data_IF_821807566803
#
_entry.id   IF_821807566803
#
_cell.length_a   1.000
_cell.length_b   1.000
_cell.length_c   1.000
_cell.angle_alpha   90.00
_cell.angle_beta   90.00
_cell.angle_gamma   90.00
#
_symmetry.space_group_name_H-M   'P 1'
#
loop_
_entity.id
_entity.type
_entity.pdbx_description
1 polymer ?
#
# COMPACT_ATOMS: atom_id res chain seq x y z
N UNK A 1 -42.17 51.84 10.22
CA UNK A 1 -41.18 50.85 10.70
C UNK A 1 -40.77 49.46 10.01
N UNK A 2 -40.07 49.39 9.05
CA UNK A 2 -38.28 49.43 8.94
C UNK A 2 -37.87 48.64 9.92
N UNK A 3 -37.36 47.55 9.69
CA UNK A 3 -36.37 47.56 8.33
C UNK A 3 -36.50 45.98 7.93
N UNK A 4 -34.97 46.14 7.08
CA UNK A 4 -35.05 45.38 5.78
C UNK A 4 -33.68 44.24 6.48
N UNK A 5 -34.16 42.68 5.80
CA UNK A 5 -33.03 41.77 6.41
C UNK A 5 -32.30 41.11 5.08
N UNK A 6 -31.07 40.36 5.19
CA UNK A 6 -30.48 39.64 4.54
C UNK A 6 -30.79 38.06 4.67
N UNK A 7 -30.21 37.39 4.01
CA UNK A 7 -29.83 35.85 3.86
C UNK A 7 -29.29 34.99 4.07
N UNK A 8 -29.21 33.38 4.15
CA UNK A 8 -28.28 32.85 3.86
C UNK A 8 -29.00 31.18 4.22
N UNK A 9 -29.40 29.95 3.50
CA UNK A 9 -28.84 29.19 2.77
C UNK A 9 -27.21 29.39 2.71
N UNK A 10 -27.18 27.96 2.24
CA UNK A 10 -25.90 27.40 2.69
C UNK A 10 -25.02 26.84 4.25
N UNK A 11 -25.72 25.89 4.79
CA UNK A 11 -25.65 24.93 5.62
C UNK A 11 -25.00 23.68 4.37
N UNK A 12 -24.55 24.46 3.04
CA UNK A 12 -23.75 23.47 2.59
C UNK A 12 -22.25 23.41 2.71
N UNK A 13 -22.02 22.67 3.32
CA UNK A 13 -20.15 21.85 3.66
C UNK A 13 -19.57 22.04 1.80
N UNK A 14 -18.73 23.07 2.43
CA UNK A 14 -17.98 23.41 1.11
C UNK A 14 -17.22 21.96 -0.10
N UNK A 15 -17.69 21.56 -0.85
CA UNK A 15 -17.32 20.32 -1.43
C UNK A 15 -15.98 20.78 -2.19
N UNK A 16 -15.01 19.58 -3.12
CA UNK A 16 -15.85 18.41 -3.51
C UNK A 16 -14.57 17.30 -3.34
N UNK A 17 -14.81 16.22 -4.18
CA UNK A 17 -13.47 15.10 -4.25
C UNK A 17 -13.09 15.49 -5.15
N UNK A 18 -12.11 14.68 -6.16
CA UNK A 18 -11.76 12.95 -5.49
C UNK A 18 -10.08 12.35 -5.05
N UNK A 19 -10.05 10.98 -5.08
CA UNK A 19 -9.33 9.99 -5.98
C UNK A 19 -8.71 8.95 -4.78
N UNK A 20 -8.41 7.82 -5.62
CA UNK A 20 -7.40 7.00 -5.23
C UNK A 20 -7.94 5.81 -3.71
N UNK A 21 -8.58 4.82 -4.65
CA UNK A 21 -8.54 3.76 -4.58
C UNK A 21 -9.14 3.19 -5.75
N UNK A 22 -8.55 2.45 -6.59
CA UNK A 22 -9.37 2.08 -8.09
C UNK A 22 -9.80 1.18 -7.91
N UNK A 23 -11.42 1.10 -7.70
CA UNK A 23 -12.42 -0.45 -7.02
C UNK A 23 -12.95 -0.79 -8.66
N UNK A 24 -12.83 0.02 -9.87
CA UNK A 24 -12.98 -1.29 -10.86
C UNK A 24 -11.86 -1.26 -11.84
N UNK A 25 -10.75 -1.15 -11.08
CA UNK A 25 -9.15 -2.18 -11.98
C UNK A 25 -8.78 -2.65 -11.22
N UNK A 26 -9.86 -3.54 -10.08
CA UNK A 26 -10.81 -3.73 -8.71
C UNK A 26 -9.27 -5.40 -8.22
N UNK A 27 -8.26 -5.06 -8.73
CA UNK A 27 -7.50 -5.84 -7.64
C UNK A 27 -7.05 -5.74 -6.57
N UNK A 28 -7.29 -6.40 -5.48
CA UNK A 28 -6.53 -5.77 -4.66
C UNK A 28 -4.87 -5.50 -4.43
N UNK A 29 -3.97 -4.28 -3.92
CA UNK A 29 -2.89 -4.04 -3.94
C UNK A 29 -2.22 -5.17 -3.58
N UNK A 30 -2.04 -6.15 -3.66
CA UNK A 30 -1.41 -7.28 -3.36
C UNK A 30 -1.13 -8.23 -4.76
N UNK A 31 -2.61 -7.95 -5.21
CA UNK A 31 -3.02 -8.79 -6.41
C UNK A 31 -2.43 -8.36 -7.54
N UNK A 32 -2.02 -6.54 -7.65
CA UNK A 32 -1.62 -5.82 -8.21
C UNK A 32 -0.26 -5.30 -8.42
N UNK A 33 0.35 -5.87 -7.08
CA UNK A 33 1.61 -5.86 -7.29
C UNK A 33 2.13 -7.29 -7.62
N UNK A 34 1.52 -8.06 -7.26
CA UNK A 34 2.15 -9.62 -7.97
C UNK A 34 2.04 -9.70 -9.03
N UNK A 35 0.32 -9.30 -10.02
CA UNK A 35 0.82 -9.35 -11.27
C UNK A 35 1.91 -8.22 -12.16
N UNK A 36 2.16 -7.63 -11.41
CA UNK A 36 3.59 -6.54 -12.01
C UNK A 36 4.48 -7.23 -11.71
N UNK A 37 4.53 -8.27 -10.81
CA UNK A 37 6.58 -8.76 -10.81
C UNK A 37 6.48 -10.31 -11.78
N UNK A 38 4.78 -10.65 -11.93
CA UNK A 38 4.97 -11.77 -12.98
C UNK A 38 5.23 -11.39 -14.09
N UNK A 39 4.65 -9.86 -14.75
CA UNK A 39 4.75 -9.44 -15.91
C UNK A 39 6.27 -9.30 -16.06
N UNK A 40 6.77 -9.12 -15.35
CA UNK A 40 8.16 -8.67 -15.07
C UNK A 40 8.13 -7.06 -14.88
N UNK A 41 6.88 -6.29 -14.66
CA UNK A 41 6.66 -4.95 -14.71
C UNK A 41 7.73 -4.14 -13.12
N UNK A 42 8.79 -4.65 -13.02
CA UNK A 42 9.45 -4.24 -11.33
C UNK A 42 9.03 -3.00 -11.14
N UNK A 43 9.46 -1.89 -12.16
CA UNK A 43 9.32 -0.24 -11.52
C UNK A 43 7.91 -0.50 -11.11
N UNK A 44 6.95 -1.10 -11.86
CA UNK A 44 5.10 -0.77 -11.63
C UNK A 44 5.49 -1.45 -10.32
N UNK A 45 5.64 -2.68 -9.87
CA UNK A 45 5.52 -3.97 -8.96
C UNK A 45 6.25 -2.64 -7.52
N UNK A 46 7.84 -2.17 -7.58
CA UNK A 46 8.36 -1.53 -6.45
C UNK A 46 7.11 0.43 -5.93
N UNK A 47 6.43 0.99 -6.99
CA UNK A 47 6.02 1.83 -7.22
C UNK A 47 4.32 1.44 -6.58
N UNK A 48 3.78 0.18 -6.54
CA UNK A 48 2.61 -0.38 -6.49
C UNK A 48 2.96 -0.48 -4.61
N UNK A 49 3.60 -1.50 -4.21
CA UNK A 49 4.28 -1.84 -3.12
C UNK A 49 4.36 -0.65 -1.80
N UNK A 50 5.33 0.33 -2.90
CA UNK A 50 5.65 1.44 -1.74
C UNK A 50 3.92 2.39 -1.42
N UNK A 51 3.45 1.90 -2.45
CA UNK A 51 1.66 2.60 -2.17
C UNK A 51 1.13 1.93 -1.09
N UNK A 52 1.32 0.16 -1.11
CA UNK A 52 1.08 -0.56 -0.61
C UNK A 52 1.32 -0.56 1.11
N UNK A 53 2.59 -0.52 1.52
CA UNK A 53 3.75 -0.30 2.56
C UNK A 53 2.50 1.47 3.09
N UNK A 54 2.58 1.77 2.60
CA UNK A 54 2.49 3.61 3.10
C UNK A 54 0.63 3.44 3.54
N UNK A 55 -0.20 2.69 2.84
CA UNK A 55 -1.47 2.69 3.19
C UNK A 55 -1.22 1.20 4.15
N UNK A 56 -0.78 0.75 4.49
CA UNK A 56 -0.81 -0.76 5.89
C UNK A 56 0.54 -0.52 5.96
N UNK A 57 1.24 -0.05 6.80
CA UNK A 57 2.61 -0.29 7.57
C UNK A 57 2.94 -1.19 8.79
N UNK A 58 1.68 -1.65 9.19
CA UNK A 58 1.60 -2.55 9.95
C UNK A 58 1.16 -4.00 9.41
N UNK A 59 0.80 -3.93 7.90
CA UNK A 59 0.43 -5.54 7.20
C UNK A 59 2.04 -5.99 6.48
N UNK A 60 2.27 -7.28 7.27
CA UNK A 60 3.23 -7.77 6.83
C UNK A 60 3.54 -8.31 5.44
N UNK A 61 2.34 -8.72 4.64
CA UNK A 61 2.33 -8.70 3.53
C UNK A 61 2.84 -7.39 2.65
N UNK A 62 2.13 -6.53 2.97
CA UNK A 62 2.44 -5.52 2.16
C UNK A 62 4.19 -4.69 1.89
N UNK A 63 5.03 -5.55 3.24
CA UNK A 63 6.31 -5.77 3.33
C UNK A 63 7.18 -6.69 2.35
N UNK A 64 6.89 -8.17 2.65
CA UNK A 64 6.55 -8.79 1.72
C UNK A 64 7.26 -8.54 0.10
N UNK A 65 6.01 -8.24 -0.28
CA UNK A 65 5.69 -7.71 -1.30
C UNK A 65 6.68 -6.63 -1.91
N UNK A 66 6.95 -5.81 -1.18
CA UNK A 66 7.88 -4.77 -1.12
C UNK A 66 9.50 -5.17 -1.08
N UNK A 67 9.57 -6.04 -0.38
CA UNK A 67 11.33 -7.13 -0.28
C UNK A 67 11.01 -7.56 -1.88
N UNK A 68 10.31 -8.48 -2.50
CA UNK A 68 9.79 -9.26 -3.73
C UNK A 68 10.54 -8.06 -4.84
N UNK A 69 9.50 -7.22 -5.16
CA UNK A 69 9.40 -6.08 -5.76
C UNK A 69 11.37 -5.45 -5.91
N UNK A 70 11.44 -5.25 -4.77
CA UNK A 70 13.11 -4.54 -4.26
C UNK A 70 14.30 -5.78 -4.52
N UNK A 71 13.52 -6.81 -4.68
CA UNK A 71 14.63 -7.73 -4.90
C UNK A 71 14.72 -8.09 -6.58
N UNK A 72 13.45 -8.04 -7.06
CA UNK A 72 12.89 -7.84 -8.42
C UNK A 72 14.10 -7.13 -9.65
N UNK A 73 14.12 -5.58 -9.09
CA UNK A 73 14.88 -4.72 -8.81
C UNK A 73 16.03 -4.74 -9.02
N UNK A 74 17.17 -6.00 -8.65
CA UNK A 74 17.83 -5.81 -8.38
C UNK A 74 18.47 -5.30 -7.07
N UNK A 75 17.80 -4.41 -6.10
CA UNK A 75 17.98 -3.18 -5.03
C UNK A 75 18.25 -4.10 -3.81
N UNK A 76 17.83 -4.98 -3.64
CA UNK A 76 18.20 -5.77 -2.20
C UNK A 76 16.86 -5.78 -1.71
N UNK A 77 15.58 -7.02 -1.47
CA UNK A 77 14.96 -7.03 -0.14
C UNK A 77 14.65 -6.49 0.78
N UNK A 78 15.82 -7.27 1.08
CA UNK A 78 16.42 -7.92 2.79
C UNK A 78 15.42 -6.94 3.54
N UNK A 79 15.84 -5.58 3.54
CA UNK A 79 14.99 -4.66 4.82
C UNK A 79 13.50 -4.49 4.99
N UNK A 80 12.64 -4.60 3.60
CA UNK A 80 11.55 -5.34 3.86
C UNK A 80 10.71 -6.39 4.09
N UNK A 81 11.73 -7.45 3.70
CA UNK A 81 11.43 -8.96 4.59
C UNK A 81 11.98 -9.11 6.01
N UNK A 82 12.80 -8.29 6.60
CA UNK A 82 13.08 -8.40 7.82
C UNK A 82 12.13 -7.32 8.68
N UNK A 83 11.41 -6.07 7.91
CA UNK A 83 9.99 -5.70 8.55
C UNK A 83 8.93 -6.68 8.39
N UNK A 84 8.49 -7.50 7.19
CA UNK A 84 7.71 -8.51 7.25
C UNK A 84 7.40 -9.79 8.97
N UNK A 85 8.85 -10.06 8.69
CA UNK A 85 9.24 -10.93 9.68
C UNK A 85 8.87 -10.22 11.10
N UNK A 86 9.10 -9.08 11.36
CA UNK A 86 8.86 -8.40 12.45
C UNK A 86 7.58 -8.51 12.96
N UNK A 87 6.59 -8.14 11.75
CA UNK A 87 5.10 -7.83 12.00
C UNK A 87 4.51 -9.47 12.18
N UNK A 88 4.56 -10.14 11.24
CA UNK A 88 4.38 -11.54 11.37
C UNK A 88 4.49 -12.43 12.40
N UNK A 89 5.52 -11.59 13.56
CA UNK A 89 5.86 -12.33 14.74
C UNK A 89 6.61 -14.19 14.56
N UNK A 90 7.19 -14.38 15.35
CA UNK A 90 8.15 -15.20 15.11
C UNK A 90 8.00 -16.94 15.32
N UNK A 91 6.52 -16.94 15.55
CA UNK A 91 5.98 -18.47 15.14
C UNK A 91 4.96 -18.62 13.83
N UNK A 92 4.73 -17.70 13.28
CA UNK A 92 4.28 -17.21 11.92
C UNK A 92 4.71 -17.95 10.85
N UNK A 93 4.80 -18.57 9.77
CA UNK A 93 4.85 -18.79 8.87
C UNK A 93 5.17 -18.05 8.00
N UNK A 94 4.44 -17.50 7.84
CA UNK A 94 4.88 -16.14 6.78
C UNK A 94 6.27 -15.53 7.06
N UNK A 95 6.22 -15.67 8.98
CA UNK A 95 7.55 -14.71 9.36
C UNK A 95 8.71 -15.51 9.49
N UNK A 96 8.71 -16.79 9.21
CA UNK A 96 9.95 -17.78 8.81
C UNK A 96 10.60 -17.50 7.56
N UNK A 97 9.44 -17.61 6.74
CA UNK A 97 9.37 -17.18 4.98
C UNK A 97 10.09 -15.96 4.56
N UNK A 98 9.49 -14.64 5.59
CA UNK A 98 10.57 -13.34 5.29
C UNK A 98 11.46 -13.51 5.70
N UNK A 99 12.20 -14.39 7.17
CA UNK A 99 13.70 -13.96 7.33
C UNK A 99 14.54 -14.97 6.90
N UNK A 100 14.04 -15.77 6.05
CA UNK A 100 14.44 -16.99 4.86
C UNK A 100 15.30 -16.28 3.83
N UNK A 101 14.50 -15.09 3.54
CA UNK A 101 14.39 -13.68 2.37
C UNK A 101 15.14 -12.91 2.77
N UNK A 102 15.15 -12.03 4.25
CA UNK A 102 16.26 -11.30 4.88
C UNK A 102 17.51 -11.35 4.74
N UNK A 103 17.75 -12.97 5.12
CA UNK A 103 19.20 -13.99 5.35
C UNK A 103 19.21 -13.56 6.87
N UNK A 104 18.07 -13.69 8.06
CA UNK A 104 18.26 -14.24 9.13
C UNK A 104 17.99 -15.57 9.82
#
# INVERSE_FOLDING_TARGET
>A
MATKPPPASSGATPAPPPTAAPEEESGPLPTRIQKALENGQVQKAVQLAQQYTNQAPGSATAWYLRGAAEQAAGRGGKASFRKCAELSGPDSPQGAECRALAGM
#
